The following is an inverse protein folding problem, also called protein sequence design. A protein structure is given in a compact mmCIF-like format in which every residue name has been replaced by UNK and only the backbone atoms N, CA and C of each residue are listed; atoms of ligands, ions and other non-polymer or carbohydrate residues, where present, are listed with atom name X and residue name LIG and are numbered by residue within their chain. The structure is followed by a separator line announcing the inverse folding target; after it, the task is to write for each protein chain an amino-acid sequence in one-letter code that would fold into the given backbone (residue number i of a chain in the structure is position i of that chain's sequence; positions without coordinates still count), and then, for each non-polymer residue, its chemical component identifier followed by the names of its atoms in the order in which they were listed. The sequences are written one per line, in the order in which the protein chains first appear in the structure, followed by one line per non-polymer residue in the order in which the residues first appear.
data_IF_264622498039
#
_entry.id   IF_264622498039
#
_cell.length_a   1.000
_cell.length_b   1.000
_cell.length_c   1.000
_cell.angle_alpha   90.00
_cell.angle_beta   90.00
_cell.angle_gamma   90.00
#
_symmetry.space_group_name_H-M   'P 1'
#
loop_
_entity.id
_entity.type
_entity.pdbx_description
1 polymer ?
#
# COMPACT_ATOMS: atom_id res chain seq x y z
N UNK A 1 18.58 0.50 -7.51
CA UNK A 1 18.15 -0.93 -8.16
C UNK A 1 16.04 -1.12 -7.19
N UNK A 2 15.31 -0.37 -7.92
CA UNK A 2 13.89 -0.54 -7.23
C UNK A 2 13.63 -2.28 -6.79
N UNK A 3 14.30 -2.83 -7.57
CA UNK A 3 13.98 -4.62 -7.19
C UNK A 3 13.88 -5.03 -5.82
N UNK A 4 14.29 -4.53 -4.96
CA UNK A 4 14.06 -5.32 -3.81
C UNK A 4 12.27 -5.03 -2.95
N UNK A 5 12.37 -3.74 -3.43
CA UNK A 5 10.76 -3.10 -2.59
C UNK A 5 9.82 -3.88 -3.25
N UNK A 6 10.18 -4.02 -4.72
CA UNK A 6 8.68 -4.37 -5.44
C UNK A 6 8.91 -6.23 -5.48
N UNK A 7 9.78 -6.67 -5.05
CA UNK A 7 10.17 -8.18 -4.78
C UNK A 7 9.63 -8.68 -3.37
N UNK A 8 10.06 -7.76 -2.60
CA UNK A 8 9.32 -8.19 -0.94
C UNK A 8 7.97 -7.86 -1.40
N UNK A 9 7.14 -6.97 -2.11
CA UNK A 9 6.21 -6.70 -2.00
C UNK A 9 5.05 -7.66 -2.66
N UNK A 10 5.67 -8.08 -4.08
CA UNK A 10 4.95 -9.41 -5.07
C UNK A 10 5.04 -10.56 -4.10
N UNK A 11 6.29 -10.42 -2.88
CA UNK A 11 6.50 -11.86 -2.24
C UNK A 11 4.73 -11.92 -0.94
N UNK A 12 4.69 -10.73 0.05
CA UNK A 12 3.59 -10.43 0.15
C UNK A 12 2.48 -10.76 0.11
N UNK A 13 2.30 -10.06 -1.62
CA UNK A 13 1.28 -9.94 -1.96
C UNK A 13 0.81 -11.83 -2.70
N UNK A 14 1.64 -12.27 -3.56
CA UNK A 14 1.87 -13.66 -3.42
C UNK A 14 1.37 -14.71 -2.30
N UNK A 15 1.29 -14.77 -1.39
CA UNK A 15 0.71 -15.91 0.00
C UNK A 15 -0.72 -15.23 0.32
N UNK A 16 -0.72 -13.47 0.12
CA UNK A 16 -2.30 -13.16 0.15
C UNK A 16 -2.79 -13.59 -1.19
N UNK A 17 -2.66 -14.02 -2.36
CA UNK A 17 -3.63 -14.24 -3.69
C UNK A 17 -3.54 -15.93 -3.50
N UNK A 18 -2.09 -16.78 -3.22
CA UNK A 18 -1.98 -17.73 -3.35
C UNK A 18 -2.53 -18.48 -4.65
N UNK A 19 -2.52 -19.46 -5.26
CA UNK A 19 -2.91 -20.03 -6.50
C UNK A 19 -3.26 -19.34 -7.47
N UNK A 20 -4.32 -18.37 -6.48
CA UNK A 20 -4.96 -17.74 -8.19
C UNK A 20 -4.66 -16.71 -7.85
N UNK A 21 -3.35 -15.86 -7.59
CA UNK A 21 -2.50 -14.92 -8.64
C UNK A 21 -1.25 -15.88 -9.32
N UNK A 22 -1.31 -17.19 -8.49
CA UNK A 22 0.05 -17.68 -9.49
C UNK A 22 0.65 -17.63 -10.80
N UNK A 23 1.87 -16.40 -11.25
CA UNK A 23 1.81 -16.25 -12.32
C UNK A 23 1.37 -15.30 -13.37
N UNK A 24 -0.31 -14.41 -12.86
CA UNK A 24 -0.61 -13.42 -13.07
C UNK A 24 0.52 -11.87 -12.74
N UNK A 25 0.14 -10.90 -13.50
CA UNK A 25 0.69 -9.78 -12.63
C UNK A 25 0.33 -9.23 -12.06
N UNK A 26 1.17 -9.10 -11.04
CA UNK A 26 1.26 -8.53 -9.47
C UNK A 26 1.27 -6.97 -9.72
N UNK A 27 2.77 -6.41 -11.15
CA UNK A 27 2.64 -5.06 -11.04
C UNK A 27 3.46 -4.67 -12.25
N UNK A 28 3.17 -3.76 -13.22
CA UNK A 28 3.92 -3.12 -14.32
C UNK A 28 4.18 -2.05 -14.10
N UNK A 29 5.67 -1.66 -14.11
CA UNK A 29 6.23 -0.70 -14.14
C UNK A 29 6.20 -0.18 -15.94
N UNK A 30 5.24 1.08 -15.77
CA UNK A 30 5.24 1.65 -16.99
C UNK A 30 6.09 3.46 -16.91
N UNK A 31 7.22 2.95 -17.95
CA UNK A 31 8.06 4.38 -17.89
C UNK A 31 7.48 5.32 -19.25
N UNK A 32 7.69 6.61 -19.21
CA UNK A 32 7.45 7.26 -19.78
C UNK A 32 7.72 6.64 -21.89
N UNK A 33 7.33 7.80 -22.91
CA UNK A 33 7.57 7.03 -24.07
C UNK A 33 8.99 7.14 -24.40
N UNK A 34 9.93 8.11 -24.15
CA UNK A 34 11.20 8.02 -24.61
C UNK A 34 11.96 6.98 -23.62
N UNK A 35 11.30 6.33 -22.73
CA UNK A 35 11.96 5.02 -21.93
C UNK A 35 11.06 3.77 -21.52
N UNK A 36 10.15 3.86 -22.75
CA UNK A 36 8.98 2.54 -22.92
C UNK A 36 9.77 1.06 -22.92
N UNK A 37 11.40 1.02 -23.53
CA UNK A 37 11.76 -0.21 -23.37
C UNK A 37 11.99 -0.35 -22.00
N UNK A 38 12.46 0.28 -20.88
CA UNK A 38 12.84 -0.11 -19.82
C UNK A 38 10.78 -0.52 -19.29
N UNK A 39 10.13 -0.43 -19.43
CA UNK A 39 8.82 -1.01 -18.59
C UNK A 39 9.11 -2.76 -18.68
N UNK A 40 8.73 -2.77 -17.20
CA UNK A 40 9.07 -4.02 -16.46
C UNK A 40 7.64 -4.54 -16.52
N UNK A 41 7.33 -6.22 -15.97
CA UNK A 41 6.80 -6.25 -15.26
C UNK A 41 6.55 -7.71 -14.37
N UNK A 42 6.06 -7.60 -13.39
CA UNK A 42 6.46 -8.57 -12.23
C UNK A 42 5.42 -9.55 -11.90
N UNK A 43 5.09 -10.71 -11.76
CA UNK A 43 4.39 -11.98 -11.64
C UNK A 43 4.21 -11.88 -10.19
N UNK A 44 2.90 -12.30 -10.02
CA UNK A 44 3.18 -13.34 -8.51
C UNK A 44 3.42 -14.34 -8.61
N UNK A 45 4.60 -14.82 -7.45
CA UNK A 45 5.04 -16.33 -7.30
C UNK A 45 4.01 -16.95 -7.11
N UNK A 46 4.50 -18.44 -7.39
CA UNK A 46 3.71 -19.64 -6.65
C UNK A 46 4.05 -19.75 -5.01
N UNK A 47 3.53 -19.69 -4.45
CA UNK A 47 3.78 -20.10 -3.20
C UNK A 47 3.83 -21.28 -2.36
N UNK A 48 3.45 -22.05 -3.16
CA UNK A 48 4.11 -23.75 -2.98
C UNK A 48 1.92 -24.30 -2.88
N UNK A 49 2.01 -25.05 -1.62
CA UNK A 49 0.84 -25.52 -1.04
C UNK A 49 -0.57 -24.47 -0.83
N UNK A 50 0.04 -22.67 -0.49
CA UNK A 50 -0.80 -22.06 -0.23
C UNK A 50 -2.09 -21.41 -1.55
N UNK A 51 -3.14 -22.33 -0.97
CA UNK A 51 -4.21 -21.86 -1.55
C UNK A 51 -4.95 -20.15 -1.53
N UNK A 52 -4.18 -19.33 -0.57
CA UNK A 52 -4.77 -18.34 -0.89
C UNK A 52 -5.86 -17.81 0.09
N UNK A 53 -5.63 -16.37 0.62
CA UNK A 53 -7.17 -16.15 1.22
C UNK A 53 -8.36 -16.04 -0.06
N UNK A 54 -9.51 -16.00 0.46
CA UNK A 54 -10.92 -15.37 -0.30
C UNK A 54 -10.59 -14.04 0.05
N UNK A 55 -10.52 -13.67 1.25
CA UNK A 55 -10.47 -12.25 1.76
C UNK A 55 -8.99 -11.50 2.54
N UNK A 56 -8.35 -10.56 2.27
CA UNK A 56 -7.18 -10.24 3.14
C UNK A 56 -8.04 -9.02 3.72
N UNK A 57 -7.55 -8.70 5.14
CA UNK A 57 -8.05 -7.93 5.75
C UNK A 57 -6.32 -6.87 5.45
N UNK A 58 -6.62 -5.43 5.16
CA UNK A 58 -5.33 -4.25 5.16
C UNK A 58 -6.02 -3.45 6.17
N UNK A 59 -5.16 -3.32 7.05
CA UNK A 59 -5.03 -2.01 7.80
C UNK A 59 -4.03 -1.31 7.34
N UNK A 60 -4.79 0.51 7.09
CA UNK A 60 -3.94 1.81 6.50
C UNK A 60 -4.55 2.70 7.06
N UNK A 61 -3.46 3.72 6.58
CA UNK A 61 -3.92 5.36 7.02
C UNK A 61 -2.97 6.33 6.03
N UNK A 62 -3.29 7.26 6.35
CA UNK A 62 -2.49 8.41 5.59
C UNK A 62 -0.28 8.28 5.70
N UNK A 63 -0.20 7.36 6.46
CA UNK A 63 1.07 7.01 5.90
C UNK A 63 1.13 5.82 5.37
N UNK A 64 0.47 4.84 4.62
CA UNK A 64 0.64 4.01 3.79
C UNK A 64 0.34 4.36 2.71
N UNK A 65 1.83 3.81 2.01
CA UNK A 65 2.61 4.47 1.04
C UNK A 65 3.38 3.66 0.31
N UNK A 66 2.95 3.81 -1.76
CA UNK A 66 4.12 3.73 -2.16
C UNK A 66 4.20 1.93 -2.58
N UNK A 67 4.71 1.09 -2.04
CA UNK A 67 4.53 -0.36 -2.15
C UNK A 67 4.33 -0.89 -1.12
N UNK A 68 3.36 -0.55 0.06
CA UNK A 68 2.00 -0.83 0.62
C UNK A 68 0.92 -1.18 0.12
N UNK A 69 0.83 0.54 -0.76
CA UNK A 69 -0.58 0.71 -1.62
C UNK A 69 -0.35 -0.33 -3.15
N UNK A 70 0.63 -0.48 -3.38
CA UNK A 70 0.97 -1.80 -4.49
C UNK A 70 0.63 -3.35 -4.32
N UNK A 71 0.86 -3.63 -3.17
CA UNK A 71 0.28 -4.76 -2.54
C UNK A 71 -1.21 -4.69 -2.46
N UNK A 72 -1.97 -3.82 -2.30
CA UNK A 72 -3.79 -3.47 -1.86
C UNK A 72 -4.07 -3.25 -3.67
N UNK A 73 -3.59 -2.96 -4.44
CA UNK A 73 -3.33 -2.71 -5.90
C UNK A 73 -3.27 -4.36 -6.39
N UNK A 74 -2.07 -4.12 -6.12
CA UNK A 74 -1.98 -5.63 -7.22
C UNK A 74 -2.77 -7.51 -6.61
N UNK A 75 -3.19 -7.06 -5.43
CA UNK A 75 -4.08 -7.78 -4.93
C UNK A 75 -5.44 -7.93 -5.17
N UNK A 76 -5.91 -6.60 -5.48
CA UNK A 76 -7.73 -6.31 -6.22
C UNK A 76 -7.01 -6.67 -7.87
N UNK A 77 -6.29 -6.28 -8.38
CA UNK A 77 -6.17 -6.26 -9.16
C UNK A 77 -6.20 -8.23 -10.55
N UNK A 78 -5.82 -9.51 -9.11
CA UNK A 78 -5.83 -10.35 -9.64
C UNK A 78 -7.51 -10.88 -8.62
N UNK A 79 -8.55 -10.38 -8.22
CA UNK A 79 -9.72 -10.34 -7.67
C UNK A 79 -9.86 -11.07 -6.14
N UNK A 80 -8.67 -10.86 -5.63
CA UNK A 80 -8.91 -11.05 -4.10
C UNK A 80 -9.40 -9.98 -3.52
N UNK A 81 -10.55 -10.43 -3.12
CA UNK A 81 -11.07 -9.45 -1.85
C UNK A 81 -10.34 -8.81 -0.77
N UNK A 82 -10.34 -7.26 -1.19
CA UNK A 82 -9.31 -6.71 -0.32
C UNK A 82 -10.61 -5.66 1.02
N UNK A 83 -10.34 -5.95 1.54
CA UNK A 83 -10.94 -5.33 2.62
C UNK A 83 -10.03 -4.12 3.32
N UNK A 84 -10.47 -2.93 3.23
CA UNK A 84 -9.33 -2.14 3.67
C UNK A 84 -9.62 -1.30 4.50
N UNK A 85 -9.17 -1.01 6.14
CA UNK A 85 -9.77 -0.49 7.24
C UNK A 85 -8.73 0.42 7.51
N UNK A 86 -9.47 1.58 7.62
CA UNK A 86 -8.43 2.84 8.55
C UNK A 86 -8.93 4.00 7.73
N UNK A 87 -7.36 4.57 7.15
CA UNK A 87 -7.85 5.78 6.66
C UNK A 87 -7.71 6.23 5.00
N UNK A 88 -7.75 6.90 4.26
CA UNK A 88 -6.98 7.27 2.73
C UNK A 88 -5.39 7.21 2.98
N UNK A 89 -4.70 6.44 2.67
CA UNK A 89 -3.91 6.09 1.80
C UNK A 89 -3.05 7.30 1.26
N UNK A 90 -1.22 7.39 1.50
CA UNK A 90 -0.88 8.88 0.90
C UNK A 90 -1.14 8.97 -0.69
N UNK A 91 -1.10 8.37 -1.16
CA UNK A 91 -1.25 8.05 -3.10
C UNK A 91 -0.07 8.63 -4.01
N UNK A 92 0.62 7.27 -3.95
CA UNK A 92 2.06 7.50 -4.48
C UNK A 92 2.10 6.03 -5.23
N UNK A 93 1.57 6.06 -6.45
CA UNK A 93 1.24 5.38 -7.25
C UNK A 93 2.91 5.51 -8.39
N UNK A 94 3.79 6.06 -8.22
CA UNK A 94 4.58 6.31 -9.31
C UNK A 94 6.05 6.01 -7.99
N UNK A 95 7.15 5.61 -8.64
CA UNK A 95 8.71 5.64 -8.50
C UNK A 95 9.74 6.16 -9.07
N UNK A 96 10.71 6.44 -8.70
CA UNK A 96 11.72 6.89 -8.58
C UNK A 96 13.33 5.96 -9.01
N UNK A 97 14.54 6.55 -9.37
CA UNK A 97 15.68 5.74 -9.48
C UNK A 97 16.61 7.02 -9.19
N UNK A 98 16.83 6.63 -8.02
CA UNK A 98 17.87 7.75 -7.45
C UNK A 98 19.25 7.66 -8.47
N UNK A 99 19.80 8.83 -8.86
CA UNK A 99 20.89 9.32 -9.72
C UNK A 99 21.70 9.98 -8.84
N UNK A 100 23.05 9.59 -8.66
CA UNK A 100 23.81 10.50 -8.40
C UNK A 100 24.63 11.71 -9.82
N UNK A 101 24.90 12.83 -9.73
CA UNK A 101 25.72 13.56 -10.06
C UNK A 101 27.48 13.72 -9.96
N UNK A 102 27.96 14.15 -11.07
CA UNK A 102 29.40 14.29 -10.46
C UNK A 102 29.29 15.03 -9.48
N UNK A 103 29.06 15.87 -8.96
CA UNK A 103 29.33 17.15 -7.99
C UNK A 103 29.04 16.29 -6.36
N UNK A 104 28.50 15.18 -6.20
CA UNK A 104 28.34 14.11 -5.11
C UNK A 104 26.33 14.30 -4.89
N UNK A 105 25.83 14.75 -5.62
CA UNK A 105 24.47 15.20 -5.34
C UNK A 105 23.38 14.23 -5.64
N UNK A 106 22.49 13.56 -5.11
CA UNK A 106 21.71 12.36 -5.33
C UNK A 106 20.38 13.14 -5.81
N UNK A 107 19.84 13.02 -7.10
CA UNK A 107 18.23 13.66 -7.20
C UNK A 107 17.42 12.23 -7.58
N UNK A 108 16.41 12.32 -7.00
CA UNK A 108 15.25 11.37 -7.29
C UNK A 108 14.27 11.84 -8.28
N UNK A 109 13.94 11.49 -9.37
CA UNK A 109 12.68 11.97 -10.42
C UNK A 109 12.02 10.99 -10.59
N UNK A 110 10.51 11.21 -10.79
CA UNK A 110 9.73 10.25 -11.24
C UNK A 110 10.40 9.59 -12.52
N UNK A 111 10.29 8.11 -11.93
CA UNK A 111 10.40 7.99 -13.58
C UNK A 111 9.06 6.74 -14.05
N UNK A 112 8.77 6.03 -13.28
CA UNK A 112 7.75 4.90 -13.44
C UNK A 112 6.31 5.39 -12.82
N UNK A 113 5.20 4.72 -13.59
CA UNK A 113 4.07 4.33 -12.65
C UNK A 113 3.72 3.11 -12.42
N UNK A 114 3.27 2.52 -11.36
CA UNK A 114 2.90 1.31 -11.12
C UNK A 114 1.67 0.63 -11.65
N UNK A 115 1.03 -0.11 -12.33
CA UNK A 115 -0.37 -0.80 -12.74
C UNK A 115 -0.62 -2.05 -12.05
N UNK A 116 -1.78 -2.51 -11.97
CA UNK A 116 -2.11 -3.84 -11.65
C UNK A 116 -2.60 -4.43 -12.64
N UNK A 117 -2.80 -6.10 -12.87
CA UNK A 117 -3.16 -7.19 -13.60
C UNK A 117 -4.34 -6.69 -14.47
N UNK A 118 -5.03 -5.32 -14.19
CA UNK A 118 -6.33 -4.69 -14.87
C UNK A 118 -6.36 -3.12 -15.48
N UNK A 119 -4.65 -3.21 -15.58
CA UNK A 119 -4.12 -1.68 -15.55
C UNK A 119 -4.54 -0.58 -14.57
N UNK A 120 -5.08 -1.03 -14.12
CA UNK A 120 -5.73 0.03 -12.65
C UNK A 120 -4.22 0.46 -12.06
N UNK A 121 -4.05 2.12 -11.71
CA UNK A 121 -2.98 2.79 -11.11
C UNK A 121 -3.59 4.27 -10.99
N UNK A 122 -3.03 5.17 -10.62
CA UNK A 122 -3.02 6.74 -10.63
C UNK A 122 -3.88 7.03 -9.61
N UNK A 123 -3.86 6.37 -8.71
CA UNK A 123 -4.66 6.50 -7.35
C UNK A 123 -4.09 7.58 -6.16
N UNK A 124 -3.32 8.75 -7.24
CA UNK A 124 -2.96 9.77 -6.81
C UNK A 124 -3.48 10.48 -5.15
N UNK A 125 -4.74 10.42 -4.89
CA UNK A 125 -5.75 10.79 -4.30
C UNK A 125 -5.74 9.85 -2.86
N UNK A 126 -4.80 8.53 -3.04
CA UNK A 126 -5.04 7.65 -2.23
C UNK A 126 -6.07 6.86 -2.47
N UNK A 127 -5.88 5.32 -2.03
CA UNK A 127 -7.15 4.08 -1.59
C UNK A 127 -7.56 4.75 -0.78
N UNK A 128 -8.86 4.68 -1.18
CA UNK A 128 -10.25 4.96 0.37
C UNK A 128 -10.22 3.77 0.61
N UNK A 129 -10.41 3.38 1.78
CA UNK A 129 -10.65 2.41 3.05
C UNK A 129 -11.97 1.65 2.58
N UNK A 130 -12.46 0.23 2.92
CA UNK A 130 -13.82 -0.17 3.12
C UNK A 130 -14.50 0.13 4.14
N UNK A 131 -13.98 0.06 5.34
CA UNK A 131 -14.09 0.74 6.14
C UNK A 131 -13.34 2.14 6.92
N UNK A 132 -14.10 2.82 7.11
CA UNK A 132 -13.59 4.33 7.75
C UNK A 132 -13.26 4.36 8.98
N UNK A 133 -12.10 3.94 9.65
CA UNK A 133 -12.08 3.88 11.23
C UNK A 133 -10.76 5.06 11.58
N UNK A 134 -10.75 5.66 12.33
CA UNK A 134 -9.81 6.60 12.71
C UNK A 134 -8.35 5.56 13.81
N UNK A 135 -7.51 5.62 13.60
CA UNK A 135 -6.33 5.07 14.10
C UNK A 135 -5.98 6.37 15.37
N UNK A 136 -5.94 4.89 16.44
CA UNK A 136 -5.21 5.49 17.94
C UNK A 136 -4.04 5.16 18.08
N UNK A 137 -3.20 5.68 18.30
CA UNK A 137 -1.67 5.49 19.01
C UNK A 137 -1.70 5.85 19.98
N UNK A 138 -2.64 5.59 20.82
CA UNK A 138 -2.11 5.81 22.34
C UNK A 138 -2.77 4.31 22.94
N UNK A 139 -2.88 3.54 21.85
CA UNK A 139 -3.24 2.08 22.10
C UNK A 139 -2.22 1.20 21.44
N UNK A 140 -1.68 0.34 22.43
CA UNK A 140 -1.21 -1.28 21.63
C UNK A 140 -0.90 -1.67 20.27
N UNK A 141 0.05 -1.55 19.57
CA UNK A 141 -0.42 -1.96 18.14
C UNK A 141 -0.75 -3.62 18.22
N UNK A 142 -1.38 -4.26 17.41
CA UNK A 142 -2.08 -5.48 16.92
C UNK A 142 -2.93 -6.00 18.63
N UNK A 143 -3.20 -5.53 19.44
CA UNK A 143 -3.83 -5.42 20.63
C UNK A 143 -5.46 -5.98 20.22
N UNK A 144 -5.97 -6.65 20.40
CA UNK A 144 -7.77 -6.79 20.04
C UNK A 144 -8.50 -6.76 20.99
N UNK A 145 -8.39 -6.32 22.39
CA UNK A 145 -8.90 -6.30 23.22
C UNK A 145 -9.69 -6.89 24.20
N UNK A 146 -8.72 -8.13 24.09
CA UNK A 146 -9.67 -9.64 24.23
C UNK A 146 -9.26 -9.06 25.52
N UNK A 147 -8.84 -8.56 26.37
CA UNK A 147 -8.49 -8.30 28.28
C UNK A 147 -9.05 -7.65 28.45
N UNK A 148 -9.47 -5.90 28.33
CA UNK A 148 -9.70 -4.83 28.82
C UNK A 148 -11.05 -4.00 27.80
N UNK A 149 -11.40 -4.82 27.07
CA UNK A 149 -12.27 -4.36 25.73
C UNK A 149 -11.90 -2.73 24.66
N UNK A 150 -10.11 -2.65 24.82
CA UNK A 150 -9.87 -1.26 24.49
C UNK A 150 -8.61 -1.70 23.50
N UNK A 151 -8.76 -2.12 22.40
CA UNK A 151 -7.86 -2.68 21.38
C UNK A 151 -7.53 -1.62 20.50
N UNK A 152 -6.46 -1.96 19.43
CA UNK A 152 -5.94 -1.49 18.15
C UNK A 152 -7.06 -0.96 17.31
N UNK A 153 -8.11 0.02 16.99
CA UNK A 153 -8.92 0.25 16.75
C UNK A 153 -9.12 -0.51 15.40
N UNK A 154 -8.18 -0.48 14.87
CA UNK A 154 -8.19 -0.70 13.23
C UNK A 154 -8.58 -2.42 13.34
N UNK A 155 -7.91 -3.21 14.20
CA UNK A 155 -7.49 -4.83 14.46
C UNK A 155 -8.76 -5.19 15.25
N UNK A 156 -9.19 -4.35 15.88
CA UNK A 156 -10.80 -4.77 16.52
C UNK A 156 -11.91 -4.33 15.26
N UNK A 157 -11.50 -3.55 14.53
CA UNK A 157 -12.84 -3.62 13.15
C UNK A 157 -12.46 -4.69 12.07
N UNK A 158 -11.44 -4.77 12.22
CA UNK A 158 -10.83 -5.87 11.03
C UNK A 158 -11.30 -7.46 11.89
N UNK A 159 -11.05 -7.44 13.00
CA UNK A 159 -12.19 -8.98 13.89
C UNK A 159 -13.48 -9.10 13.81
N UNK A 160 -13.75 -7.63 13.65
CA UNK A 160 -15.59 -7.63 13.92
C UNK A 160 -16.18 -7.24 12.48
N UNK A 161 -15.25 -7.31 11.49
CA UNK A 161 -15.90 -7.01 10.08
C UNK A 161 -16.64 -8.36 9.52
N UNK A 162 -18.01 -8.70 9.90
CA UNK A 162 -19.14 -9.74 9.64
C UNK A 162 -19.29 -9.55 8.34
N UNK A 163 -20.02 -11.06 7.64
CA UNK A 163 -20.88 -10.20 6.78
C UNK A 163 -20.61 -8.76 5.95
N UNK A 164 -19.17 -8.78 5.71
CA UNK A 164 -19.37 -7.41 4.67
C UNK A 164 -19.79 -5.91 5.25
N UNK A 165 -20.10 -6.15 6.68
CA UNK A 165 -20.57 -4.78 7.49
C UNK A 165 -19.39 -4.16 7.98
N UNK A 166 -19.19 -2.83 7.87
CA UNK A 166 -18.35 -2.31 8.98
C UNK A 166 -18.80 -1.88 10.08
N UNK A 167 -18.32 -2.20 11.44
CA UNK A 167 -18.84 -2.26 12.77
C UNK A 167 -18.98 -0.41 12.92
N UNK A 168 -20.87 -0.48 13.14
CA UNK A 168 -21.12 0.53 13.14
C UNK A 168 -20.81 1.71 14.25
N UNK A 169 -20.16 0.91 15.48
CA UNK A 169 -19.65 1.48 16.51
C UNK A 169 -18.04 2.08 16.36
N UNK A 170 -17.66 2.34 15.51
CA UNK A 170 -15.93 2.18 15.36
C UNK A 170 -16.15 3.21 14.16
N UNK A 171 -16.84 3.61 13.22
CA UNK A 171 -17.16 4.02 11.94
C UNK A 171 -17.12 5.08 12.54
N UNK A 172 -16.38 6.30 12.96
CA UNK A 172 -16.32 7.53 12.96
C UNK A 172 -16.06 8.24 11.14
N UNK A 173 -17.30 8.94 11.45
CA UNK A 173 -17.40 10.12 10.41
C UNK A 173 -15.56 10.21 9.91
N UNK A 174 -15.28 9.66 8.68
CA UNK A 174 -13.91 9.83 8.27
C UNK A 174 -13.69 11.41 8.52
N UNK A 175 -12.71 12.15 8.58
CA UNK A 175 -12.98 13.34 8.19
C UNK A 175 -12.41 13.35 6.71
N UNK A 176 -13.44 13.02 6.27
CA UNK A 176 -13.86 13.04 4.74
C UNK A 176 -13.15 13.96 4.06
N UNK A 177 -12.56 13.25 2.94
CA UNK A 177 -12.22 13.91 1.79
C UNK A 177 -11.47 15.63 2.51
N UNK A 178 -10.64 15.28 3.31
CA UNK A 178 -8.89 16.74 3.33
C UNK A 178 -8.90 16.94 2.26
N UNK A 179 -9.54 17.44 1.84
CA UNK A 179 -9.67 18.00 0.33
C UNK A 179 -7.92 18.43 0.43
N UNK A 180 -7.14 18.15 -0.65
CA UNK A 180 -6.24 18.06 -1.35
C UNK A 180 -5.84 19.21 -1.04
N UNK A 181 -5.08 19.51 0.29
CA UNK A 181 -4.41 20.78 0.77
C UNK A 181 -2.84 20.89 -0.05
N UNK A 182 -2.86 21.72 -1.13
CA UNK A 182 -1.17 21.29 -1.69
C UNK A 182 -0.23 21.68 -1.28
N UNK A 183 -1.13 22.96 0.19
CA UNK A 183 0.12 23.57 1.00
C UNK A 183 0.86 22.56 2.29
N UNK A 184 -0.03 21.41 2.47
CA UNK A 184 0.52 20.74 3.07
C UNK A 184 1.55 19.44 2.88
N UNK A 185 2.47 19.88 2.57
CA UNK A 185 3.82 18.53 2.24
C UNK A 185 3.04 16.83 2.84
N UNK A 186 2.71 16.24 2.04
CA UNK A 186 2.02 15.00 2.43
C UNK A 186 3.27 14.16 3.23
N UNK A 187 4.64 14.42 2.99
CA UNK A 187 5.68 13.84 3.43
C UNK A 187 6.47 14.91 4.37
N UNK A 188 6.01 15.17 5.82
CA UNK A 188 7.01 15.41 6.48
C UNK A 188 8.30 14.07 6.54
N UNK A 189 9.25 14.52 5.85
CA UNK A 189 10.45 13.47 6.37
C UNK A 189 10.53 13.81 7.83
N UNK A 190 11.11 12.83 8.53
CA UNK A 190 11.47 12.58 10.21
C UNK A 190 12.35 13.87 10.33
N UNK A 191 11.71 14.94 11.58
CA UNK A 191 12.39 15.98 11.57
C UNK A 191 13.84 15.92 12.51
N UNK A 192 14.80 16.15 11.40
CA UNK A 192 16.37 15.71 12.46
C UNK A 192 17.34 15.05 11.14
N UNK A 193 16.63 15.65 9.72
CA UNK A 193 18.11 15.26 8.85
C UNK A 193 18.60 14.63 8.59
N UNK A 194 17.94 13.74 8.97
CA UNK A 194 18.05 11.95 8.39
C UNK A 194 17.43 11.44 7.53
N UNK A 195 17.80 11.64 6.24
CA UNK A 195 17.67 11.09 5.05
C UNK A 195 17.41 9.17 4.86
N UNK A 196 15.92 9.57 5.39
CA UNK A 196 15.26 7.93 5.16
C UNK A 196 15.05 7.77 3.29
N UNK A 197 16.13 8.31 3.01
CA UNK A 197 15.89 7.80 1.50
C UNK A 197 16.34 6.36 1.73
N UNK A 198 15.11 5.86 0.81
CA UNK A 198 15.33 4.16 0.59
C UNK A 198 16.98 3.89 -0.39
N UNK A 199 17.90 4.04 0.49
CA UNK A 199 19.65 4.23 0.00
C UNK A 199 19.25 1.96 -0.31
N UNK A 200 19.22 2.09 -1.66
CA UNK A 200 19.39 0.62 -2.82
C UNK A 200 21.26 0.72 -2.36
N UNK A 201 21.20 -0.31 -1.39
CA UNK A 201 22.67 -1.10 -1.55
C UNK A 201 22.80 -2.42 -2.50
#
# INVERSE_FOLDING_TARGET
NGGGLVSMGGTVASYGAGNRGAGQVYTSLLYNDKQSGSNQTFNFSNPGAWAGFAKVYVLMGERTCSASEQVINGLRGVGVDVVAIGDVTCGKPVGFLPRDNACGTTYSVVNFEGVNARNEGRYFNGLTPTCAVAEDFTQPIGDTGDTDGIGDPLLVAAASHIDNACPVSLTRESPSARQFNPARPRYRGADGGERSGMSAR
#
